data_IF_893076358689
#
_entry.id   IF_893076358689
#
_cell.length_a   1.000
_cell.length_b   1.000
_cell.length_c   1.000
_cell.angle_alpha   90.00
_cell.angle_beta   90.00
_cell.angle_gamma   90.00
#
_symmetry.space_group_name_H-M   'P 1'
#
loop_
_entity.id
_entity.type
_entity.pdbx_description
1 polymer ?
#
# COMPACT_ATOMS: atom_id res chain seq x y z
N UNK A 1 -11.74 11.25 4.94
CA UNK A 1 -11.50 9.35 5.27
C UNK A 1 -10.08 9.28 5.02
N UNK A 2 -9.57 8.67 5.81
CA UNK A 2 -7.72 8.26 5.94
C UNK A 2 -7.60 6.40 5.92
N UNK A 3 -6.62 6.62 4.30
CA UNK A 3 -6.69 5.01 4.00
C UNK A 3 -5.18 4.50 4.28
N UNK A 4 -5.34 3.43 5.17
CA UNK A 4 -3.72 2.72 5.85
C UNK A 4 -3.50 0.98 4.67
N UNK A 5 -2.11 0.95 5.32
CA UNK A 5 -1.83 -0.18 4.42
C UNK A 5 -0.97 -1.38 5.69
N UNK A 6 -1.41 -2.45 5.47
CA UNK A 6 -0.97 -3.24 6.64
C UNK A 6 -0.98 -4.74 6.46
N UNK A 7 -1.08 -5.55 7.77
CA UNK A 7 -1.26 -6.96 7.56
C UNK A 7 -1.67 -7.46 9.12
N UNK A 8 -2.39 -8.11 9.31
CA UNK A 8 -2.99 -8.78 10.58
C UNK A 8 -3.48 -7.21 11.82
N UNK A 9 -4.31 -6.46 10.98
CA UNK A 9 -4.61 -5.24 12.12
C UNK A 9 -6.17 -5.65 13.03
N UNK A 10 -6.94 -6.44 12.58
CA UNK A 10 -8.35 -7.12 13.50
C UNK A 10 -7.85 -6.84 14.80
N UNK A 11 -7.02 -7.48 15.34
CA UNK A 11 -7.09 -7.68 16.68
C UNK A 11 -7.14 -6.12 17.38
N UNK A 12 -5.68 -5.44 16.86
CA UNK A 12 -5.26 -4.07 17.17
C UNK A 12 -6.73 -3.38 17.24
N UNK A 13 -7.37 -3.62 16.17
CA UNK A 13 -8.64 -2.56 16.01
C UNK A 13 -9.48 -2.66 17.00
N UNK A 14 -9.97 -4.15 17.42
CA UNK A 14 -11.02 -4.18 18.02
C UNK A 14 -10.27 -4.35 19.75
N UNK A 15 -9.22 -4.59 19.74
CA UNK A 15 -8.77 -4.19 21.51
C UNK A 15 -8.38 -2.85 21.31
N UNK A 16 -8.09 -2.02 20.52
CA UNK A 16 -7.46 -0.03 20.57
C UNK A 16 -9.22 0.05 20.09
N UNK A 17 -10.42 -0.44 20.26
CA UNK A 17 -10.89 0.56 19.88
C UNK A 17 -11.44 1.28 19.04
N UNK A 18 -10.64 0.99 18.16
CA UNK A 18 -10.56 1.75 16.64
C UNK A 18 -11.31 1.52 15.48
N UNK A 19 -12.32 2.51 15.54
CA UNK A 19 -13.58 2.43 13.94
C UNK A 19 -12.82 2.15 12.58
N UNK A 20 -12.96 1.47 11.92
CA UNK A 20 -12.08 1.55 10.52
C UNK A 20 -12.87 0.18 10.09
N UNK A 21 -12.75 0.31 8.53
CA UNK A 21 -13.81 -0.49 7.68
C UNK A 21 -12.61 -1.06 6.65
N UNK A 22 -12.27 -2.74 6.72
CA UNK A 22 -11.50 -3.05 5.77
C UNK A 22 -11.80 -2.88 4.28
N UNK A 23 -11.15 -2.06 3.39
CA UNK A 23 -11.13 -2.30 2.32
C UNK A 23 -11.18 -2.99 1.16
N UNK A 24 -9.56 -4.01 1.60
CA UNK A 24 -9.12 -4.82 0.20
C UNK A 24 -8.27 -5.84 1.56
N UNK A 25 -8.34 -7.11 1.48
CA UNK A 25 -7.22 -7.54 1.96
C UNK A 25 -6.69 -8.77 0.36
N UNK A 26 -5.39 -8.77 0.07
CA UNK A 26 -5.19 -9.52 -0.99
C UNK A 26 -5.06 -11.48 -0.55
N UNK A 27 -5.58 -11.84 -0.96
CA UNK A 27 -5.22 -13.29 -1.05
C UNK A 27 -3.85 -14.48 -0.48
N UNK A 28 -2.86 -14.03 -0.98
CA UNK A 28 -1.41 -14.35 -0.90
C UNK A 28 -0.53 -13.88 0.15
N UNK A 29 -0.72 -12.40 -0.10
CA UNK A 29 0.27 -11.30 0.82
C UNK A 29 -0.31 -11.29 2.25
N UNK A 30 -2.29 -11.34 2.11
CA UNK A 30 -2.67 -10.89 3.36
C UNK A 30 -2.76 -9.51 3.73
N UNK A 31 -2.37 -8.36 2.94
CA UNK A 31 -1.96 -7.34 2.56
C UNK A 31 -3.72 -6.27 2.63
N UNK A 32 -3.90 -5.56 3.46
CA UNK A 32 -5.21 -5.02 4.63
C UNK A 32 -4.94 -3.47 4.24
N UNK A 33 -5.88 -2.94 3.45
CA UNK A 33 -6.28 -1.44 3.46
C UNK A 33 -7.04 -1.28 4.26
N UNK A 34 -7.47 -0.23 4.93
CA UNK A 34 -8.20 -0.39 6.37
C UNK A 34 -8.55 1.34 5.88
N UNK A 35 -9.47 2.06 5.81
CA UNK A 35 -10.39 3.00 6.10
C UNK A 35 -10.96 3.62 7.25
N UNK A 36 -10.73 4.90 7.75
CA UNK A 36 -11.53 5.37 8.75
C UNK A 36 -11.18 6.86 8.76
N UNK A 37 -11.60 7.31 9.69
CA UNK A 37 -12.04 9.20 9.82
C UNK A 37 -10.50 9.62 10.06
N UNK A 38 -10.23 10.96 10.43
CA UNK A 38 -8.65 11.33 10.51
C UNK A 38 -8.86 11.17 12.03
N UNK A 39 -9.78 11.30 12.61
CA UNK A 39 -10.01 11.67 14.63
C UNK A 39 -9.62 9.61 14.80
N UNK A 40 -9.75 9.06 14.09
CA UNK A 40 -9.40 7.51 14.59
C UNK A 40 -7.72 7.59 14.13
N UNK A 41 -7.57 8.05 12.94
CA UNK A 41 -6.26 7.97 12.40
C UNK A 41 -5.24 8.29 13.51
N UNK A 42 -5.53 10.15 14.21
CA UNK A 42 -5.02 10.36 14.71
C UNK A 42 -4.49 9.83 16.01
N UNK A 43 -5.74 9.11 16.34
CA UNK A 43 -5.26 7.88 17.85
C UNK A 43 -4.74 7.08 17.98
N UNK A 44 -4.75 6.14 16.26
CA UNK A 44 -3.67 4.91 15.85
C UNK A 44 -2.37 5.84 16.19
N UNK A 45 -2.49 6.57 15.31
CA UNK A 45 -0.98 6.82 14.93
C UNK A 45 -0.71 7.90 16.58
N UNK A 46 -0.98 8.14 17.40
CA UNK A 46 -0.73 8.96 18.66
C UNK A 46 -0.47 7.41 19.62
N UNK A 47 -0.42 6.43 18.98
CA UNK A 47 0.03 4.82 20.08
C UNK A 47 1.69 4.80 20.05
N UNK A 48 2.03 4.74 21.36
CA UNK A 48 3.67 4.70 21.05
C UNK A 48 4.32 3.01 20.54
N UNK A 49 4.72 3.23 20.04
CA UNK A 49 6.02 1.83 19.55
C UNK A 49 5.51 1.06 20.74
N UNK A 50 6.23 1.33 22.19
CA UNK A 50 5.68 0.67 23.70
C UNK A 50 4.78 -0.10 24.08
N UNK A 51 3.67 0.75 23.51
CA UNK A 51 2.29 0.19 23.42
C UNK A 51 1.49 -0.40 22.83
N UNK A 52 2.35 -0.62 21.45
CA UNK A 52 2.07 -1.75 20.03
C UNK A 52 1.98 -3.56 20.38
N UNK A 53 1.61 -4.17 21.05
CA UNK A 53 1.69 -5.39 21.56
C UNK A 53 1.91 -6.56 19.99
N UNK A 54 2.86 -7.30 20.49
CA UNK A 54 3.68 -8.42 19.24
C UNK A 54 2.13 -9.05 18.55
N UNK A 55 1.37 -9.04 19.34
CA UNK A 55 0.37 -9.43 18.76
C UNK A 55 -0.51 -8.72 17.93
N UNK A 56 -0.60 -7.60 17.74
CA UNK A 56 -0.87 -6.89 16.78
C UNK A 56 0.38 -6.62 15.52
N UNK A 57 -0.38 -6.53 14.63
CA UNK A 57 0.48 -6.47 13.07
C UNK A 57 1.06 -5.28 12.71
N UNK A 58 1.23 -5.05 11.43
CA UNK A 58 1.64 -3.34 10.93
C UNK A 58 1.06 -2.83 10.42
N UNK A 59 1.04 -1.37 10.04
CA UNK A 59 0.41 -0.75 9.53
C UNK A 59 1.49 0.29 8.95
N UNK A 60 1.07 1.14 7.92
CA UNK A 60 1.61 2.65 7.42
C UNK A 60 1.21 3.35 6.61
N UNK A 61 0.89 4.50 6.78
CA UNK A 61 0.34 5.71 5.84
C UNK A 61 1.40 6.50 5.41
N UNK A 62 2.73 6.33 5.02
CA UNK A 62 3.88 6.67 4.57
C UNK A 62 3.59 7.29 2.72
N UNK A 63 3.90 8.43 2.14
CA UNK A 63 4.13 8.96 0.98
C UNK A 63 5.53 8.34 0.45
N UNK A 64 5.89 8.05 -0.90
CA UNK A 64 7.41 8.04 -1.49
C UNK A 64 7.50 9.86 -1.41
N UNK A 65 8.74 9.43 -1.23
CA UNK A 65 8.84 11.56 -1.80
C UNK A 65 10.37 11.63 -3.21
N UNK A 66 9.77 10.48 -3.55
CA UNK A 66 10.23 10.62 -4.72
C UNK A 66 9.74 12.24 -5.85
N UNK A 67 10.78 13.27 -6.49
CA UNK A 67 10.37 14.27 -6.68
C UNK A 67 9.26 14.25 -8.14
N UNK A 68 9.72 13.37 -9.12
CA UNK A 68 8.77 12.75 -10.15
C UNK A 68 7.50 12.64 -9.89
N UNK A 69 6.30 12.30 -10.63
CA UNK A 69 5.25 11.72 -11.26
C UNK A 69 5.71 10.71 -11.93
N UNK A 70 4.74 9.44 -11.69
CA UNK A 70 4.58 8.32 -12.29
C UNK A 70 4.01 8.79 -13.58
N UNK A 71 5.16 8.21 -14.41
CA UNK A 71 4.64 8.84 -16.14
C UNK A 71 4.75 7.47 -16.99
N UNK A 72 5.52 6.69 -16.94
CA UNK A 72 5.86 5.28 -17.39
C UNK A 72 4.91 4.33 -16.95
N UNK A 73 4.14 3.63 -18.90
CA UNK A 73 3.09 2.69 -18.44
C UNK A 73 3.91 1.26 -18.62
N UNK A 74 2.82 1.19 -17.49
CA UNK A 74 3.18 -0.64 -17.48
C UNK A 74 2.12 -1.34 -17.41
N UNK A 75 1.81 -2.80 -18.11
CA UNK A 75 0.83 -3.60 -18.02
C UNK A 75 0.91 -4.29 -16.51
N UNK A 76 0.16 -3.83 -15.51
CA UNK A 76 0.10 -4.83 -13.90
C UNK A 76 -0.80 -5.64 -14.05
N UNK A 77 -1.06 -6.60 -13.86
CA UNK A 77 -2.72 -7.74 -13.57
C UNK A 77 -3.50 -7.67 -14.95
N UNK A 78 -2.83 -7.49 -16.08
CA UNK A 78 -3.66 -6.92 -17.22
C UNK A 78 -4.06 -5.95 -17.88
N UNK A 79 -3.36 -4.93 -16.78
CA UNK A 79 -4.27 -3.63 -16.97
C UNK A 79 -3.02 -2.34 -16.79
N UNK A 80 -3.56 -1.08 -17.46
CA UNK A 80 -2.45 -0.40 -17.48
C UNK A 80 -2.31 0.54 -16.19
N UNK A 81 -0.90 1.00 -15.90
CA UNK A 81 -0.53 1.16 -14.48
C UNK A 81 0.48 2.63 -15.16
N UNK A 82 0.49 3.34 -14.25
CA UNK A 82 1.17 4.74 -14.23
C UNK A 82 2.06 4.22 -13.47
N UNK A 83 3.71 3.93 -13.63
CA UNK A 83 5.00 3.80 -12.48
C UNK A 83 6.09 4.70 -12.61
N UNK A 84 7.21 4.86 -11.88
CA UNK A 84 8.30 5.73 -12.04
C UNK A 84 8.88 5.20 -13.20
N UNK A 85 10.26 5.92 -13.64
CA UNK A 85 10.91 5.15 -14.47
C UNK A 85 11.63 4.09 -13.89
N UNK A 86 11.82 3.10 -15.03
CA UNK A 86 12.85 1.91 -14.95
C UNK A 86 13.18 1.77 -16.57
N UNK A 87 14.83 0.77 -16.23
CA UNK A 87 14.97 0.55 -17.38
C UNK A 87 14.33 -0.85 -18.04
N UNK A 88 13.60 -0.13 -18.52
CA UNK A 88 12.35 -1.24 -19.62
C UNK A 88 13.04 -1.84 -20.67
N UNK A 89 14.27 -1.83 -21.21
CA UNK A 89 14.76 -2.86 -22.26
C UNK A 89 15.85 -4.06 -20.86
N UNK A 90 15.50 -3.58 -19.86
CA UNK A 90 16.07 -5.13 -19.05
C UNK A 90 14.83 -6.09 -18.21
N UNK A 91 14.09 -5.10 -17.96
CA UNK A 91 12.53 -5.48 -16.92
C UNK A 91 11.56 -6.48 -17.94
N UNK A 92 11.12 -5.42 -19.64
CA UNK A 92 10.45 -5.37 -20.03
C UNK A 92 8.94 -4.45 -19.60
N UNK A 93 7.88 -4.45 -19.24
CA UNK A 93 6.43 -3.41 -19.18
C UNK A 93 5.61 -4.15 -18.49
N UNK A 94 4.98 -5.92 -18.24
CA UNK A 94 4.54 -6.41 -18.26
C UNK A 94 4.69 -7.68 -16.83
N UNK A 95 4.08 -6.65 -15.93
CA UNK A 95 3.80 -7.81 -14.36
C UNK A 95 2.38 -8.43 -14.06
N UNK A 96 2.68 -9.45 -12.77
CA UNK A 96 1.49 -10.22 -12.81
C UNK A 96 0.94 -9.41 -11.40
N UNK A 97 1.41 -9.19 -10.77
CA UNK A 97 1.21 -8.09 -9.45
C UNK A 97 1.99 -6.42 -9.30
N UNK A 98 1.20 -6.23 -8.49
CA UNK A 98 1.94 -4.75 -8.16
C UNK A 98 3.30 -4.79 -7.62
N UNK A 99 3.09 -5.87 -6.25
CA UNK A 99 4.32 -6.36 -5.71
C UNK A 99 5.49 -6.66 -6.66
N UNK A 100 4.91 -7.72 -7.69
CA UNK A 100 6.30 -8.14 -8.71
C UNK A 100 6.69 -6.91 -9.48
N UNK A 101 5.84 -5.99 -9.90
CA UNK A 101 6.34 -5.10 -10.51
C UNK A 101 7.64 -3.82 -9.55
N UNK A 102 7.10 -3.57 -8.15
CA UNK A 102 7.97 -2.77 -7.14
C UNK A 102 9.15 -3.66 -7.29
N UNK A 103 9.41 -5.20 -6.77
CA UNK A 103 10.29 -5.92 -6.81
C UNK A 103 11.03 -5.95 -7.99
N UNK A 104 10.59 -6.22 -9.67
CA UNK A 104 11.68 -6.76 -10.26
C UNK A 104 11.72 -5.17 -11.41
N UNK A 105 10.98 -4.06 -11.03
CA UNK A 105 10.79 -2.98 -12.13
C UNK A 105 11.90 -1.82 -11.25
N UNK A 106 11.15 -1.56 -9.93
CA UNK A 106 11.93 -1.00 -9.07
C UNK A 106 13.50 -1.52 -8.06
N UNK A 107 13.17 -2.57 -8.31
CA UNK A 107 14.48 -3.58 -7.78
C UNK A 107 14.35 -3.09 -6.04
N UNK A 108 13.45 -2.98 -5.16
CA UNK A 108 12.69 -2.51 -3.73
C UNK A 108 12.29 -4.40 -3.32
N UNK A 109 12.70 -4.39 -2.16
CA UNK A 109 12.23 -5.20 -1.34
C UNK A 109 11.44 -5.36 0.15
N UNK A 110 11.73 -4.55 0.75
CA UNK A 110 10.77 -4.02 1.78
C UNK A 110 9.11 -3.39 1.74
N UNK A 111 8.69 -4.37 2.84
CA UNK A 111 6.86 -3.78 2.86
C UNK A 111 6.83 -2.12 3.12
N UNK A 112 7.64 -1.86 3.76
CA UNK A 112 7.44 -0.30 4.13
C UNK A 112 7.55 0.40 2.92
N UNK A 113 8.49 0.02 2.18
CA UNK A 113 8.63 0.91 0.35
C UNK A 113 7.56 0.55 0.13
N UNK A 114 7.24 -0.98 -0.17
CA UNK A 114 5.53 -1.25 -1.02
C UNK A 114 4.66 -0.26 -0.54
N UNK A 115 4.23 -0.24 0.81
CA UNK A 115 3.19 0.62 1.38
C UNK A 115 3.69 2.12 0.49
N UNK A 116 4.77 2.56 0.81
CA UNK A 116 4.82 3.98 0.42
C UNK A 116 4.76 4.35 -1.14
N UNK A 117 5.04 3.43 -1.62
CA UNK A 117 5.00 3.28 -3.08
C UNK A 117 3.76 3.45 -3.59
N UNK A 118 3.01 2.15 -3.17
CA UNK A 118 1.65 2.07 -3.84
C UNK A 118 0.63 3.23 -3.31
N UNK A 119 0.83 3.53 -2.02
CA UNK A 119 -0.08 4.94 -1.70
C UNK A 119 0.56 6.38 -2.82
N UNK A 120 2.00 6.95 -3.08
CA UNK A 120 1.68 7.48 -3.62
C UNK A 120 1.38 7.26 -5.62
N UNK A 121 1.80 6.24 -5.84
CA UNK A 121 1.09 5.48 -7.09
C UNK A 121 -0.33 5.56 -7.37
N UNK A 122 -1.03 5.16 -6.33
CA UNK A 122 -3.06 5.54 -6.08
C UNK A 122 -2.74 7.14 -6.91
N UNK A 123 -2.39 7.82 -6.03
CA UNK A 123 -2.23 9.40 -6.19
C UNK A 123 -2.32 9.69 -7.78
N UNK A 124 -0.97 9.70 -8.45
CA UNK A 124 -0.54 9.20 -9.08
C UNK A 124 -1.66 8.95 -10.57
N UNK A 125 -1.82 7.80 -10.24
CA UNK A 125 -2.77 7.38 -10.91
C UNK A 125 -4.47 7.33 -11.08
N UNK A 126 -4.75 8.25 -9.68
CA UNK A 126 -6.03 9.53 -9.63
C UNK A 126 -6.92 8.19 -9.13
N UNK A 127 -6.46 7.01 -8.08
CA UNK A 127 -6.80 6.36 -7.60
C UNK A 127 -6.94 6.13 -5.87
N UNK A 128 -7.56 5.96 -4.87
CA UNK A 128 -7.60 5.84 -3.52
C UNK A 128 -6.80 4.36 -3.71
N UNK A 129 -6.11 4.30 -2.66
CA UNK A 129 -5.24 3.26 -1.90
C UNK A 129 -5.88 1.74 -1.62
N UNK A 130 -7.18 1.68 -1.58
CA UNK A 130 -7.98 0.34 -1.55
C UNK A 130 -8.08 0.07 -2.98
N UNK A 131 -8.61 0.92 -3.90
CA UNK A 131 -8.68 0.95 -5.43
C UNK A 131 -7.50 0.51 -6.14
N UNK A 132 -5.97 0.93 -6.09
CA UNK A 132 -5.12 0.77 -6.46
C UNK A 132 -4.81 -0.91 -6.70
N UNK A 133 -4.47 -1.29 -5.31
CA UNK A 133 -4.55 -2.18 -4.38
C UNK A 133 -5.64 -3.03 -4.94
N UNK A 134 -6.33 -3.23 -4.96
CA UNK A 134 -7.85 -3.79 -5.76
C UNK A 134 -7.26 -4.18 -7.26
N UNK A 135 -7.09 -3.66 -8.28
CA UNK A 135 -6.87 -3.27 -9.14
C UNK A 135 -5.89 -4.21 -9.32
N UNK A 136 -4.29 -3.80 -8.78
CA UNK A 136 -2.98 -4.35 -9.33
C UNK A 136 -2.50 -5.44 -8.62
N UNK A 137 -3.07 -5.51 -7.02
CA UNK A 137 -2.40 -6.84 -6.19
C UNK A 137 -3.64 -7.88 -5.95
N UNK A 138 -3.63 -8.35 -7.22
CA UNK A 138 -4.24 -9.71 -6.76
C UNK A 138 -3.59 -11.34 -6.96
#
# INVERSE_FOLDING_TARGET
MVEIMGQNLDNAFEQLDVNADRMVETEETKLQVWQMSELEFDRLAAIPDEDWHEDFGWWRNGRCIYEGRATTEYIVNGEKMLGYGSDMELFGNEFITYSQWFNEAMNLSTDTNLVIFAKSLASDNGMSLSEFISKYEK
#
